data_IF_760130590562
#
_entry.id   IF_760130590562
#
_cell.length_a   1.000
_cell.length_b   1.000
_cell.length_c   1.000
_cell.angle_alpha   90.00
_cell.angle_beta   90.00
_cell.angle_gamma   90.00
#
_symmetry.space_group_name_H-M   'P 1'
#
loop_
_entity.id
_entity.type
_entity.pdbx_description
1 polymer ?
#
# COMPACT_ATOMS: atom_id res chain seq x y z
N UNK A 1 -1.10 7.35 34.15
CA UNK A 1 -2.34 6.81 33.25
C UNK A 1 -2.11 7.73 31.94
N UNK A 2 -1.70 7.41 30.68
CA UNK A 2 -1.63 8.64 29.75
C UNK A 2 -2.90 9.10 30.21
N UNK A 3 -2.78 10.36 29.75
CA UNK A 3 -3.73 11.37 29.15
C UNK A 3 -4.17 11.96 27.88
N UNK A 4 -5.34 12.08 27.49
CA UNK A 4 -5.82 12.37 26.37
C UNK A 4 -5.48 14.18 26.23
N UNK A 5 -4.80 14.74 27.44
CA UNK A 5 -4.54 15.82 27.12
C UNK A 5 -2.87 16.06 27.28
N UNK A 6 -2.62 14.97 27.30
CA UNK A 6 -0.91 14.72 27.12
C UNK A 6 -0.99 14.62 24.87
N UNK A 7 -0.20 15.49 24.18
CA UNK A 7 -0.30 15.53 23.15
C UNK A 7 1.20 14.14 22.82
N UNK A 8 0.22 13.13 22.74
CA UNK A 8 0.74 11.97 22.09
C UNK A 8 1.84 11.92 21.11
N UNK A 9 3.43 12.41 21.73
CA UNK A 9 4.24 12.86 20.23
C UNK A 9 4.21 10.68 19.48
N UNK A 10 4.10 11.24 18.11
CA UNK A 10 3.89 10.15 17.02
C UNK A 10 4.83 9.46 17.07
N UNK A 11 4.94 8.10 17.13
CA UNK A 11 6.10 7.76 16.78
C UNK A 11 6.57 7.08 15.53
N UNK A 12 5.35 6.74 15.16
CA UNK A 12 5.64 6.80 13.32
C UNK A 12 4.53 6.47 12.94
N UNK A 13 4.30 6.27 11.58
CA UNK A 13 3.46 6.01 10.33
C UNK A 13 2.88 4.22 10.37
N UNK A 14 2.01 3.94 10.56
CA UNK A 14 1.42 2.39 10.10
C UNK A 14 0.65 2.85 9.11
N UNK A 15 0.33 3.15 7.64
CA UNK A 15 -0.14 3.84 6.68
C UNK A 15 0.02 2.55 5.34
N UNK A 16 -1.31 2.25 5.18
CA UNK A 16 -1.99 2.19 3.22
C UNK A 16 -2.37 3.41 2.45
N UNK A 17 -1.03 3.48 1.76
CA UNK A 17 -0.67 4.57 0.23
C UNK A 17 -1.81 3.54 -0.86
N UNK A 18 -2.68 3.78 -0.95
CA UNK A 18 -3.46 3.37 -2.25
C UNK A 18 -3.85 4.36 -3.38
N UNK A 19 -4.18 3.65 -4.43
CA UNK A 19 -3.89 4.62 -6.21
C UNK A 19 -4.22 3.81 -6.78
N UNK A 20 -4.24 4.51 -8.02
CA UNK A 20 -4.18 4.06 -9.54
C UNK A 20 -2.67 3.98 -9.68
N UNK A 21 -2.02 2.95 -10.90
CA UNK A 21 -0.69 2.86 -11.13
C UNK A 21 0.34 4.87 -11.63
N UNK A 22 1.37 5.23 -10.95
CA UNK A 22 1.64 6.33 -11.78
C UNK A 22 0.95 7.75 -10.81
N UNK A 23 0.24 7.19 -9.85
CA UNK A 23 0.01 8.62 -9.08
C UNK A 23 1.00 8.89 -7.97
N UNK A 24 2.20 8.41 -7.97
CA UNK A 24 3.20 8.92 -7.44
C UNK A 24 3.19 8.01 -5.70
N UNK A 25 2.53 7.17 -5.70
CA UNK A 25 2.65 6.54 -4.17
C UNK A 25 4.45 5.99 -3.93
N UNK A 26 5.04 5.41 -4.66
CA UNK A 26 6.19 4.94 -4.42
C UNK A 26 7.70 6.16 -4.02
N UNK A 27 7.23 7.04 -5.27
CA UNK A 27 7.96 8.53 -4.90
C UNK A 27 7.71 9.14 -3.29
N UNK A 28 6.39 8.94 -3.08
CA UNK A 28 5.80 9.29 -1.92
C UNK A 28 6.23 8.11 -0.49
N UNK A 29 6.39 7.43 -0.80
CA UNK A 29 6.93 6.59 0.47
C UNK A 29 8.44 6.59 0.32
N UNK A 30 9.01 6.66 -0.57
CA UNK A 30 10.48 6.75 -0.62
C UNK A 30 11.58 8.15 0.16
N UNK A 31 10.30 8.70 -0.09
CA UNK A 31 10.72 10.21 0.36
C UNK A 31 11.04 10.21 1.91
N UNK A 32 10.54 9.09 2.92
CA UNK A 32 10.70 8.86 4.24
C UNK A 32 12.42 8.52 4.61
N UNK A 33 12.71 8.60 5.63
CA UNK A 33 13.62 8.41 6.19
C UNK A 33 14.21 7.03 6.23
N UNK A 34 15.74 6.82 5.64
CA UNK A 34 16.01 5.33 6.27
C UNK A 34 15.50 4.46 5.42
N UNK A 35 15.00 3.76 4.39
CA UNK A 35 14.03 2.94 3.54
C UNK A 35 14.70 2.11 3.60
N UNK A 36 13.38 1.23 3.66
CA UNK A 36 14.09 -0.57 3.10
C UNK A 36 12.90 -0.92 2.28
N UNK A 37 13.16 -1.20 0.87
CA UNK A 37 11.92 -2.12 0.50
C UNK A 37 11.53 -3.33 0.17
N UNK A 38 10.78 -3.97 0.43
CA UNK A 38 10.00 -5.43 -0.52
C UNK A 38 9.46 -4.63 -1.34
N UNK A 39 10.27 -5.00 -2.55
CA UNK A 39 10.20 -4.95 -3.85
C UNK A 39 9.55 -5.90 -4.71
N UNK A 40 8.15 -6.10 -4.09
CA UNK A 40 7.61 -7.06 -4.75
C UNK A 40 7.08 -7.37 -6.45
N UNK A 41 7.30 -5.79 -6.83
CA UNK A 41 7.27 -5.09 -8.62
C UNK A 41 8.13 -4.95 -9.42
N UNK A 42 9.76 -5.28 -8.34
CA UNK A 42 10.89 -5.12 -9.41
C UNK A 42 11.00 -4.07 -9.74
N UNK A 43 10.77 -2.85 -9.29
CA UNK A 43 10.52 -1.62 -9.81
C UNK A 43 12.20 -0.25 -9.07
N UNK A 44 12.54 -0.86 -7.87
CA UNK A 44 13.19 0.32 -7.22
C UNK A 44 14.61 0.56 -7.79
N UNK A 45 15.38 0.05 -8.86
CA UNK A 45 16.44 0.43 -9.36
C UNK A 45 16.11 1.82 -10.42
N UNK A 46 14.63 1.69 -11.29
CA UNK A 46 14.45 2.74 -11.59
C UNK A 46 13.94 3.57 -11.34
N UNK A 47 12.67 3.89 -9.97
CA UNK A 47 12.23 4.72 -8.91
C UNK A 47 13.44 5.26 -8.53
N UNK A 48 14.23 4.58 -7.68
CA UNK A 48 15.27 5.01 -6.98
C UNK A 48 16.50 6.22 -7.91
N UNK A 49 16.60 5.53 -8.97
CA UNK A 49 17.77 6.20 -9.56
C UNK A 49 16.91 7.80 -10.99
N UNK A 50 15.64 7.12 -10.87
CA UNK A 50 14.79 9.00 -11.56
C UNK A 50 14.50 9.64 -10.62
N UNK A 51 14.02 9.55 -9.58
CA UNK A 51 13.34 10.41 -8.27
C UNK A 51 14.07 10.77 -6.99
N UNK A 52 15.48 9.77 -6.62
CA UNK A 52 15.88 10.21 -6.03
C UNK A 52 17.54 10.03 -5.68
N UNK A 53 17.97 10.67 -7.05
CA UNK A 53 20.17 10.44 -7.40
C UNK A 53 20.85 10.91 -6.34
N UNK A 54 21.15 9.96 -6.03
CA UNK A 54 22.15 9.89 -4.55
C UNK A 54 21.35 9.78 -3.24
N UNK A 55 20.45 9.65 -3.46
CA UNK A 55 19.49 9.23 -1.66
C UNK A 55 19.69 7.39 -1.69
N UNK A 56 20.23 7.31 -0.13
CA UNK A 56 20.36 5.57 -0.09
C UNK A 56 19.11 4.82 0.68
N UNK A 57 19.02 4.08 -0.88
CA UNK A 57 17.78 3.20 -0.56
C UNK A 57 18.08 1.96 -0.81
N UNK A 58 17.81 0.89 0.38
CA UNK A 58 17.94 -0.22 0.27
C UNK A 58 16.68 -1.55 -0.43
N UNK A 59 16.51 -2.58 -0.76
CA UNK A 59 15.72 -2.97 -1.19
C UNK A 59 15.91 -4.53 -1.30
N UNK A 60 15.01 -5.41 -1.14
CA UNK A 60 15.52 -6.87 -1.85
C UNK A 60 13.97 -7.39 -2.56
N UNK A 61 14.25 -7.93 -3.78
CA UNK A 61 13.21 -8.78 -4.45
C UNK A 61 12.92 -10.32 -3.97
N UNK A 62 11.54 -10.82 -4.08
CA UNK A 62 11.08 -11.95 -3.10
C UNK A 62 10.40 -12.72 -4.62
N UNK A 63 10.68 -14.34 -3.70
CA UNK A 63 10.45 -15.35 -5.05
C UNK A 63 9.25 -15.62 -4.78
N UNK A 64 9.33 -15.85 -3.22
CA UNK A 64 8.04 -16.54 -2.77
C UNK A 64 7.82 -15.87 -1.19
N UNK A 65 6.79 -16.19 -0.68
CA UNK A 65 6.68 -15.59 0.71
C UNK A 65 7.18 -15.68 1.53
N UNK A 66 7.94 -17.34 1.58
CA UNK A 66 8.45 -17.22 2.61
C UNK A 66 10.52 -17.00 3.06
N UNK A 67 10.46 -16.13 1.89
CA UNK A 67 11.83 -15.24 1.68
C UNK A 67 11.57 -13.83 2.27
N UNK A 68 10.10 -13.69 2.07
CA UNK A 68 9.52 -12.93 2.89
C UNK A 68 9.76 -12.57 4.24
N UNK A 69 8.38 -14.06 4.51
CA UNK A 69 8.67 -14.25 6.57
C UNK A 69 10.16 -14.24 6.77
N UNK A 70 10.72 -14.72 6.12
CA UNK A 70 12.34 -14.83 6.42
C UNK A 70 12.69 -13.25 6.91
N UNK A 71 12.84 -12.53 5.82
CA UNK A 71 13.37 -11.20 6.19
C UNK A 71 12.75 -10.63 7.03
N UNK A 72 11.22 -10.92 7.39
CA UNK A 72 10.76 -10.16 8.47
C UNK A 72 10.95 -10.73 10.04
N UNK A 73 11.35 -12.18 9.80
CA UNK A 73 11.81 -12.76 11.16
C UNK A 73 13.18 -11.76 11.39
N UNK A 74 13.97 -12.19 10.54
CA UNK A 74 15.64 -11.49 10.69
C UNK A 74 15.22 -10.47 11.49
N UNK A 75 14.52 -9.34 10.90
CA UNK A 75 14.46 -7.37 11.56
C UNK A 75 13.69 -8.14 12.86
N UNK A 76 12.67 -8.86 13.29
CA UNK A 76 12.63 -9.02 14.34
C UNK A 76 13.36 -9.44 15.16
N UNK A 77 14.54 -10.70 15.36
CA UNK A 77 15.18 -10.97 15.80
C UNK A 77 16.20 -10.47 15.65
N UNK A 78 16.62 -9.88 14.57
CA UNK A 78 18.39 -9.00 14.86
C UNK A 78 18.44 -7.54 14.97
N UNK A 79 16.91 -6.80 15.01
CA UNK A 79 16.92 -5.30 14.98
C UNK A 79 16.31 -4.72 13.48
N UNK A 80 16.05 -3.92 13.77
CA UNK A 80 15.61 -3.38 11.50
C UNK A 80 16.46 -1.91 11.93
N UNK A 81 17.21 -2.03 11.04
CA UNK A 81 18.32 -0.90 11.10
C UNK A 81 17.88 0.38 10.28
N UNK A 82 16.63 -0.15 9.68
CA UNK A 82 15.52 1.24 8.92
C UNK A 82 15.38 1.86 9.21
N UNK A 83 14.26 3.40 9.20
CA UNK A 83 13.64 3.84 9.96
C UNK A 83 11.89 3.73 9.49
N UNK A 84 12.38 3.14 7.89
CA UNK A 84 11.07 3.05 7.17
C UNK A 84 11.32 2.16 6.25
N UNK A 85 9.88 1.05 6.67
CA UNK A 85 9.61 -0.35 5.93
C UNK A 85 8.75 0.07 4.94
N UNK A 86 8.76 -0.06 3.45
CA UNK A 86 8.11 -0.28 2.94
C UNK A 86 7.45 -1.75 1.82
N UNK A 87 6.38 -2.03 1.83
CA UNK A 87 5.88 -2.79 1.20
C UNK A 87 5.05 -2.68 -0.42
N UNK A 88 5.62 -2.82 -1.38
CA UNK A 88 5.38 -2.26 -2.41
C UNK A 88 5.84 -3.99 -3.47
N UNK A 89 4.44 -3.77 -4.24
CA UNK A 89 3.26 -3.75 -3.45
C UNK A 89 2.02 -4.56 -2.88
N UNK A 90 0.86 -4.58 -1.95
CA UNK A 90 0.21 -5.73 -1.26
C UNK A 90 -0.23 -6.26 -2.49
N UNK A 91 -0.44 -5.62 -3.88
CA UNK A 91 -1.20 -6.18 -4.97
C UNK A 91 -0.69 -7.50 -5.69
N UNK A 92 0.72 -7.19 -5.79
CA UNK A 92 1.42 -8.41 -6.14
C UNK A 92 1.90 -9.42 -4.70
N UNK A 93 2.43 -8.70 -4.20
CA UNK A 93 1.98 -9.90 -2.58
C UNK A 93 1.43 -10.61 -2.33
N UNK A 94 -0.08 -10.29 -2.75
CA UNK A 94 -1.08 -11.19 -2.90
C UNK A 94 -1.38 -12.28 -4.28
N UNK A 95 -0.80 -11.44 -5.29
CA UNK A 95 -0.52 -12.80 -6.45
C UNK A 95 0.22 -13.81 -5.89
N UNK A 96 1.59 -13.63 -5.42
CA UNK A 96 3.19 -13.91 -5.19
C UNK A 96 2.41 -15.19 -4.01
N UNK A 97 1.72 -14.48 -2.61
CA UNK A 97 0.86 -15.61 -2.29
C UNK A 97 0.57 -17.16 -2.62
N UNK A 98 -0.93 -16.63 -3.69
CA UNK A 98 -1.42 -17.73 -3.93
C UNK A 98 0.00 -18.20 -5.32
N UNK A 99 0.91 -17.62 -5.93
CA UNK A 99 1.60 -18.51 -6.84
C UNK A 99 2.49 -19.52 -5.54
N UNK A 100 3.07 -18.86 -4.37
CA UNK A 100 3.84 -19.68 -3.70
C UNK A 100 2.91 -20.89 -3.30
N UNK A 101 1.75 -20.95 -2.70
CA UNK A 101 1.00 -22.11 -2.37
C UNK A 101 0.42 -22.80 -3.46
N UNK A 102 0.37 -22.88 -4.76
CA UNK A 102 -0.16 -23.40 -5.80
C UNK A 102 1.48 -24.33 -5.90
N UNK A 103 2.58 -23.78 -6.10
CA UNK A 103 4.03 -24.78 -6.21
C UNK A 103 3.99 -25.35 -5.13
N UNK A 104 3.85 -25.02 -3.43
CA UNK A 104 3.68 -26.06 -2.48
C UNK A 104 2.75 -27.36 -3.06
N UNK A 105 1.27 -27.27 -3.48
CA UNK A 105 0.79 -28.35 -3.88
C UNK A 105 0.97 -29.43 -5.28
N UNK A 106 2.16 -28.67 -5.98
CA UNK A 106 3.09 -29.40 -6.72
C UNK A 106 2.22 -29.00 -8.30
N UNK A 107 0.65 -27.61 -8.26
CA UNK A 107 0.06 -27.02 -8.95
C UNK A 107 1.09 -25.97 -10.09
N UNK A 108 1.02 -25.90 -11.08
CA UNK A 108 1.53 -24.98 -11.99
C UNK A 108 0.64 -24.22 -12.25
N UNK A 109 0.70 -22.75 -11.45
CA UNK A 109 -0.52 -21.58 -11.71
C UNK A 109 -0.50 -21.13 -12.69
N UNK A 110 0.54 -21.36 -13.67
CA UNK A 110 0.75 -21.07 -15.15
C UNK A 110 -0.35 -21.97 -15.78
N UNK A 111 -0.28 -23.36 -15.33
CA UNK A 111 -0.93 -24.33 -15.98
C UNK A 111 -2.70 -24.85 -15.53
N UNK A 112 -2.74 -23.99 -14.55
CA UNK A 112 -4.73 -24.19 -14.18
C UNK A 112 -5.33 -23.48 -15.16
N UNK A 113 -5.00 -23.03 -16.14
CA UNK A 113 -5.37 -22.01 -17.40
C UNK A 113 -5.20 -23.20 -18.45
N UNK A 114 -5.84 -24.54 -17.85
CA UNK A 114 -6.14 -25.75 -19.37
C UNK A 114 -7.14 -24.89 -20.08
N UNK A 115 -6.73 -24.26 -21.20
CA UNK A 115 -8.20 -24.58 -22.12
C UNK A 115 -8.11 -26.10 -22.53
N UNK A 116 -8.80 -26.02 -21.77
CA UNK A 116 -9.96 -27.53 -22.22
C UNK A 116 -10.58 -26.84 -23.53
N UNK A 117 -9.73 -27.87 -24.25
CA UNK A 117 -11.21 -27.73 -25.92
C UNK A 117 -12.07 -27.30 -25.73
N UNK A 118 -12.17 -26.72 -26.98
CA UNK A 118 -13.18 -25.53 -27.39
C UNK A 118 -14.74 -25.82 -27.34
N UNK A 119 -14.96 -27.02 -26.58
CA UNK A 119 -16.67 -27.65 -26.59
C UNK A 119 -16.26 -27.69 -25.20
N UNK A 120 -15.66 -27.62 -24.03
CA UNK A 120 -15.79 -28.15 -23.23
C UNK A 120 -15.00 -26.79 -21.68
N UNK A 121 -15.82 -25.63 -22.04
CA UNK A 121 -14.76 -24.35 -21.47
C UNK A 121 -15.21 -24.54 -19.64
N UNK A 122 -14.26 -25.24 -19.33
CA UNK A 122 -14.12 -25.45 -17.82
C UNK A 122 -12.61 -24.91 -17.55
N UNK A 123 -13.12 -23.33 -17.01
CA UNK A 123 -12.06 -22.87 -16.79
C UNK A 123 -11.66 -23.22 -15.18
N UNK A 124 -10.81 -24.04 -15.01
CA UNK A 124 -10.48 -24.42 -13.66
C UNK A 124 -10.01 -23.11 -12.66
N UNK A 125 -10.75 -22.64 -11.73
CA UNK A 125 -9.98 -21.42 -11.04
C UNK A 125 -9.39 -22.42 -9.69
N UNK A 126 -8.61 -21.48 -9.18
CA UNK A 126 -7.58 -21.98 -8.16
C UNK A 126 -9.01 -21.81 -6.73
N UNK A 127 -9.06 -22.84 -6.17
CA UNK A 127 -9.85 -23.35 -5.25
C UNK A 127 -10.15 -22.59 -3.96
N UNK A 128 -10.96 -22.53 -3.12
CA UNK A 128 -11.43 -21.27 -1.85
C UNK A 128 -10.45 -21.57 -1.06
N UNK A 129 -9.83 -22.76 -0.70
CA UNK A 129 -9.02 -22.85 0.19
C UNK A 129 -7.17 -21.79 0.19
N UNK A 130 -7.23 -21.28 -1.32
CA UNK A 130 -6.02 -20.55 -1.28
C UNK A 130 -6.04 -18.79 -1.57
N UNK A 131 -7.23 -18.50 -1.86
CA UNK A 131 -7.55 -17.47 -1.55
C UNK A 131 -8.07 -16.95 0.66
N UNK A 132 -8.31 -18.11 1.22
CA UNK A 132 -8.17 -17.94 2.32
C UNK A 132 -6.90 -17.76 3.17
N UNK A 133 -5.68 -18.61 2.39
CA UNK A 133 -5.09 -18.76 2.85
C UNK A 133 -3.76 -17.49 2.82
N UNK A 134 -4.22 -17.03 1.29
CA UNK A 134 -3.79 -15.45 0.82
C UNK A 134 -4.07 -14.30 1.94
N UNK A 135 -5.84 -14.34 1.95
CA UNK A 135 -6.14 -13.76 3.20
C UNK A 135 -5.37 -13.91 4.68
N UNK A 136 -4.96 -15.23 5.26
CA UNK A 136 -4.95 -15.33 6.34
C UNK A 136 -3.10 -14.94 6.26
N UNK A 137 -1.88 -15.66 5.42
CA UNK A 137 -0.93 -14.87 5.62
C UNK A 137 -0.76 -13.40 5.58
N UNK A 138 -1.61 -12.50 4.49
CA UNK A 138 -1.37 -10.89 5.00
C UNK A 138 -1.56 -10.10 6.09
N UNK A 139 -2.95 -11.02 6.41
CA UNK A 139 -3.67 -10.24 8.01
C UNK A 139 -2.71 -11.25 8.94
N UNK A 140 -2.60 -12.17 9.23
CA UNK A 140 -2.18 -12.80 10.17
C UNK A 140 -0.62 -12.73 10.56
N UNK A 141 -0.09 -12.88 9.22
CA UNK A 141 1.47 -12.98 9.46
C UNK A 141 1.86 -11.75 9.26
N UNK A 142 2.19 -11.54 7.75
CA UNK A 142 2.41 -9.54 7.18
C UNK A 142 1.80 -8.55 8.44
N UNK A 143 0.57 -8.65 8.12
CA UNK A 143 0.71 -7.20 8.81
C UNK A 143 0.80 -7.02 10.64
N UNK A 144 0.08 -8.15 11.46
CA UNK A 144 0.53 -8.27 12.67
C UNK A 144 1.93 -8.19 12.80
N UNK A 145 2.88 -8.98 12.35
CA UNK A 145 4.38 -8.57 12.47
C UNK A 145 4.42 -7.55 11.84
N UNK A 146 4.57 -6.99 11.25
CA UNK A 146 4.61 -5.49 10.73
C UNK A 146 3.87 -4.31 11.93
N UNK A 147 3.12 -4.39 12.23
CA UNK A 147 2.30 -3.78 13.44
C UNK A 147 3.57 -4.31 14.80
N UNK A 148 3.99 -5.39 14.86
CA UNK A 148 4.69 -5.51 16.24
C UNK A 148 6.39 -4.76 16.09
N UNK A 149 6.92 -4.48 14.78
CA UNK A 149 8.03 -4.32 14.69
C UNK A 149 7.88 -2.51 14.53
N UNK A 150 6.60 -2.31 14.00
CA UNK A 150 6.21 -0.78 14.58
C UNK A 150 6.20 -0.29 15.64
N UNK A 151 5.78 -0.90 16.76
CA UNK A 151 5.64 -0.64 18.06
C UNK A 151 6.53 -0.84 18.76
N UNK A 152 7.57 -1.64 18.42
CA UNK A 152 8.36 -2.29 19.69
C UNK A 152 9.92 -0.86 19.09
N UNK A 153 10.34 -0.65 20.21
CA UNK A 153 11.13 0.34 20.83
C UNK A 153 12.52 -0.30 19.86
N UNK A 154 12.99 0.81 19.39
CA UNK A 154 14.61 1.14 18.75
C UNK A 154 14.31 0.36 17.19
N UNK A 155 12.89 0.42 16.53
CA UNK A 155 12.89 -0.44 15.43
C UNK A 155 11.88 0.76 14.82
N UNK A 156 11.36 0.41 13.29
CA UNK A 156 11.24 1.26 12.17
C UNK A 156 9.86 2.06 12.73
N UNK A 157 9.95 3.55 12.53
CA UNK A 157 9.32 4.42 12.68
C UNK A 157 8.29 4.47 12.31
N UNK A 158 8.63 4.14 11.08
CA UNK A 158 7.16 4.29 9.53
C UNK A 158 7.52 2.85 9.01
N UNK A 159 5.88 2.41 8.76
CA UNK A 159 5.78 1.05 7.90
C UNK A 159 4.26 1.77 7.03
N UNK A 160 4.57 1.21 5.58
CA UNK A 160 4.05 1.85 3.97
C UNK A 160 3.92 0.82 3.38
N UNK A 161 2.65 0.51 3.52
CA UNK A 161 1.81 -0.16 2.61
C UNK A 161 1.39 0.27 1.36
N UNK A 162 1.77 0.11 -0.12
CA UNK A 162 1.25 0.38 -1.21
C UNK A 162 -0.06 -0.52 -1.66
N UNK A 163 -0.65 -0.03 -2.29
CA UNK A 163 -1.52 -0.98 -2.77
C UNK A 163 -2.13 0.08 -4.33
N UNK A 164 -2.35 -0.85 -5.51
CA UNK A 164 -3.45 -0.59 -6.47
C UNK A 164 -4.48 -0.83 -6.06
N UNK A 165 -5.24 0.43 -6.81
CA UNK A 165 -7.05 -0.08 -6.84
C UNK A 165 -7.65 0.22 -8.30
N UNK A 166 -8.86 -0.44 -8.32
CA UNK A 166 -9.43 -0.67 -9.40
C UNK A 166 -10.97 0.08 -9.14
N UNK A 167 -11.22 0.72 -9.69
CA UNK A 167 -12.65 1.12 -10.01
C UNK A 167 -13.93 0.30 -10.35
N UNK A 168 -14.81 -0.32 -9.81
CA UNK A 168 -15.70 -1.28 -10.33
C UNK A 168 -16.96 -0.40 -10.10
N UNK A 169 -17.64 -0.33 -11.49
CA UNK A 169 -18.88 0.58 -11.62
C UNK A 169 -19.77 -0.88 -10.82
N UNK A 170 -21.11 -0.31 -10.73
CA UNK A 170 -22.20 -1.08 -10.55
C UNK A 170 -22.91 -1.09 -11.50
N UNK A 171 -23.85 -1.74 -11.41
CA UNK A 171 -25.00 -2.30 -12.60
C UNK A 171 -26.40 -1.06 -12.25
N UNK A 172 -26.65 -0.16 -13.13
CA UNK A 172 -27.72 1.02 -12.83
C UNK A 172 -28.73 0.10 -12.09
N UNK A 173 -28.83 1.43 -11.33
CA UNK A 173 -29.94 0.80 -10.61
C UNK A 173 -31.71 0.49 -11.14
N UNK A 174 -32.12 -0.40 -11.11
CA UNK A 174 -33.54 0.04 -11.51
C UNK A 174 -34.41 1.14 -11.73
N UNK A 175 -34.54 1.52 -10.61
CA UNK A 175 -35.02 2.56 -10.29
C UNK A 175 -35.04 3.86 -10.75
N UNK A 176 -33.28 4.22 -10.25
CA UNK A 176 -32.82 5.39 -10.45
C UNK A 176 -32.02 5.71 -11.01
N UNK A 177 -31.14 4.45 -12.06
CA UNK A 177 -30.82 4.44 -13.37
C UNK A 177 -29.15 4.68 -12.39
N UNK A 178 -28.89 5.25 -11.50
CA UNK A 178 -27.65 5.38 -10.84
C UNK A 178 -26.60 4.38 -10.95
N UNK A 179 -25.28 4.75 -11.21
CA UNK A 179 -24.28 3.95 -11.16
C UNK A 179 -23.66 4.38 -9.94
N UNK A 180 -23.23 3.28 -9.24
CA UNK A 180 -22.18 3.52 -7.87
C UNK A 180 -20.73 2.92 -8.44
N UNK A 181 -19.96 3.62 -8.03
CA UNK A 181 -18.53 3.47 -8.31
C UNK A 181 -17.75 3.38 -7.30
N UNK A 182 -17.03 1.93 -7.01
CA UNK A 182 -16.41 1.95 -5.69
C UNK A 182 -14.82 2.07 -5.96
N UNK A 183 -14.22 1.86 -5.38
CA UNK A 183 -12.77 1.97 -5.68
C UNK A 183 -12.24 1.27 -4.56
N UNK A 184 -11.34 -0.26 -4.74
CA UNK A 184 -11.36 -1.33 -3.83
C UNK A 184 -9.54 -1.05 -4.22
N UNK A 185 -8.86 -1.74 -3.22
CA UNK A 185 -7.62 -2.30 -3.53
C UNK A 185 -7.54 -3.43 -4.33
N UNK A 186 -6.76 -3.78 -5.00
CA UNK A 186 -6.31 -4.91 -5.95
C UNK A 186 -5.41 -6.10 -5.50
N UNK A 187 -6.65 -7.15 -4.60
CA UNK A 187 -5.99 -8.04 -4.74
C UNK A 187 -6.46 -9.79 -5.09
N UNK A 188 -5.36 -10.58 -4.75
CA UNK A 188 -6.01 -11.78 -5.54
C UNK A 188 -7.70 -12.27 -5.06
N UNK A 189 -7.82 -12.21 -3.62
CA UNK A 189 -8.86 -12.70 -3.11
C UNK A 189 -9.79 -11.33 -2.68
N UNK A 190 -11.00 -11.38 -2.94
CA UNK A 190 -12.28 -10.30 -2.78
C UNK A 190 -11.86 -10.01 -1.12
N UNK A 191 -11.96 -10.77 -0.59
CA UNK A 191 -12.15 -10.78 0.73
C UNK A 191 -11.25 -9.67 1.35
N UNK A 192 -9.63 -10.09 0.96
CA UNK A 192 -8.74 -9.48 1.66
C UNK A 192 -8.96 -7.82 0.61
N UNK A 193 -9.30 -7.50 -0.43
CA UNK A 193 -9.82 -6.45 -0.77
C UNK A 193 -10.15 -5.58 0.05
N UNK A 194 -11.22 -6.06 0.77
CA UNK A 194 -12.59 -5.52 1.52
C UNK A 194 -12.02 -5.00 2.90
N UNK A 195 -11.13 -5.98 3.33
CA UNK A 195 -10.74 -6.63 5.18
C UNK A 195 -9.42 -5.36 5.16
N UNK A 196 -8.00 -5.96 4.15
CA UNK A 196 -7.31 -5.20 3.98
C UNK A 196 -7.04 -3.58 4.52
N UNK A 197 -7.59 -2.55 4.18
CA UNK A 197 -7.89 -1.51 4.38
C UNK A 197 -8.83 -1.26 5.98
N UNK A 198 -8.80 -1.83 6.27
CA UNK A 198 -9.73 -1.76 7.51
C UNK A 198 -8.60 -2.31 8.92
N UNK A 199 -7.41 -2.49 8.28
CA UNK A 199 -6.46 -3.06 9.58
C UNK A 199 -5.43 -1.57 9.89
N UNK A 200 -5.74 -0.75 8.97
CA UNK A 200 -4.54 1.00 9.08
C UNK A 200 -5.59 1.60 9.69
N UNK A 201 -5.06 2.39 10.90
CA UNK A 201 -5.38 3.44 11.05
C UNK A 201 -5.44 4.98 10.12
N UNK A 202 -4.43 4.74 9.21
CA UNK A 202 -4.21 5.61 8.28
C UNK A 202 -4.51 5.00 6.71
N UNK A 203 -5.00 5.79 5.99
CA UNK A 203 -5.46 5.29 4.99
C UNK A 203 -5.28 6.41 3.84
N UNK A 204 -4.61 6.69 3.09
CA UNK A 204 -4.19 7.38 1.91
C UNK A 204 -4.63 7.28 0.56
N UNK A 205 -5.51 7.96 0.15
CA UNK A 205 -5.89 7.88 -1.55
C UNK A 205 -5.14 8.93 -2.27
N UNK A 206 -3.95 8.31 -3.25
CA UNK A 206 -3.37 8.91 -4.04
C UNK A 206 -3.41 9.40 -5.27
N UNK A 207 -4.31 10.66 -5.88
CA UNK A 207 -4.34 11.01 -6.98
C UNK A 207 -3.67 11.67 -8.01
N UNK A 208 -3.93 12.31 -8.92
CA UNK A 208 -3.78 13.27 -9.32
C UNK A 208 -4.83 14.94 -10.16
N UNK A 209 -4.79 15.84 -10.03
CA UNK A 209 -5.79 16.75 -10.52
C UNK A 209 -4.78 17.69 -11.74
N UNK A 210 -5.77 17.68 -13.09
CA UNK A 210 -5.69 18.33 -13.96
C UNK A 210 -5.46 19.85 -13.81
N UNK A 211 -4.70 20.23 -14.74
CA UNK A 211 -4.61 21.85 -14.70
C UNK A 211 -5.81 22.59 -14.87
N UNK A 212 -6.00 23.19 -13.74
CA UNK A 212 -7.67 24.25 -13.92
C UNK A 212 -6.89 25.30 -15.17
N UNK A 213 -7.71 25.47 -16.66
CA UNK A 213 -7.36 26.59 -17.72
C UNK A 213 -8.04 27.33 -17.40
N UNK A 214 -9.02 27.91 -16.26
CA UNK A 214 -9.38 29.42 -15.44
C UNK A 214 -8.50 29.47 -14.27
N UNK A 215 -7.59 28.96 -13.78
CA UNK A 215 -6.81 29.05 -12.82
C UNK A 215 -5.62 30.11 -13.10
N UNK A 216 -5.45 31.09 -12.45
CA UNK A 216 -4.31 32.37 -12.61
C UNK A 216 -2.84 32.00 -12.44
N UNK A 217 -2.85 31.24 -11.03
CA UNK A 217 -2.18 30.96 -10.30
C UNK A 217 -1.06 29.88 -10.93
N UNK A 218 0.31 29.94 -11.34
CA UNK A 218 1.44 29.32 -11.96
C UNK A 218 1.02 27.84 -11.35
N UNK A 219 0.99 27.68 -10.44
CA UNK A 219 1.38 26.32 -10.01
C UNK A 219 0.10 25.36 -10.12
N UNK A 220 -1.24 25.94 -10.72
CA UNK A 220 -2.38 25.32 -10.57
C UNK A 220 -2.63 25.06 -12.56
N UNK A 221 -1.25 25.83 -13.18
CA UNK A 221 -1.83 25.41 -14.21
C UNK A 221 -0.76 23.92 -14.66
N UNK A 222 -0.57 23.13 -13.92
CA UNK A 222 0.20 22.01 -14.13
C UNK A 222 -0.76 20.96 -13.49
N UNK A 223 -0.29 19.34 -14.01
CA UNK A 223 -0.82 18.72 -13.36
C UNK A 223 -0.44 18.24 -11.74
N UNK A 224 -1.22 18.13 -10.78
CA UNK A 224 -0.53 18.06 -9.65
C UNK A 224 -1.14 16.76 -8.70
N UNK A 225 -0.16 16.56 -8.80
CA UNK A 225 0.17 15.08 -7.31
C UNK A 225 -0.81 15.53 -5.88
N UNK A 226 -1.68 14.90 -5.42
CA UNK A 226 -2.84 15.06 -4.75
C UNK A 226 -3.03 13.80 -3.80
N UNK A 227 -2.86 14.00 -2.25
CA UNK A 227 -3.06 12.98 -1.89
C UNK A 227 -4.63 13.03 -0.53
N UNK A 228 -5.26 12.83 -0.94
CA UNK A 228 -6.41 12.68 -0.37
C UNK A 228 -6.53 11.53 0.95
N UNK A 229 -6.17 12.54 2.40
CA UNK A 229 -6.92 12.08 3.97
C UNK A 229 -7.81 11.47 4.28
N UNK A 230 -8.98 12.64 4.02
CA UNK A 230 -10.41 12.09 4.33
C UNK A 230 -11.16 11.33 3.23
N UNK A 231 -12.21 10.81 3.61
CA UNK A 231 -13.82 10.46 2.82
C UNK A 231 -14.05 11.59 2.10
N UNK A 232 -14.05 11.04 0.72
CA UNK A 232 -14.63 11.95 -0.31
C UNK A 232 -15.42 10.72 -0.94
N UNK A 233 -16.77 10.87 -1.12
CA UNK A 233 -17.34 10.53 -2.46
C UNK A 233 -17.39 9.06 -1.98
N UNK A 234 -16.77 8.29 -2.92
CA UNK A 234 -16.72 6.52 -3.05
C UNK A 234 -15.48 6.34 -2.96
N UNK A 235 -14.70 6.84 -2.21
CA UNK A 235 -13.03 6.81 -1.74
C UNK A 235 -12.88 6.70 -0.26
N UNK A 236 -12.54 5.58 0.07
CA UNK A 236 -12.44 5.26 1.58
C UNK A 236 -10.96 6.11 1.89
N UNK A 237 -10.45 7.14 2.61
CA UNK A 237 -9.59 7.50 3.53
C UNK A 237 -9.67 8.13 4.74
N UNK A 238 -8.80 7.53 5.04
CA UNK A 238 -8.82 7.72 7.31
C UNK A 238 -7.49 8.65 7.43
N UNK A 239 -7.51 9.20 8.26
CA UNK A 239 -6.42 9.34 9.03
C UNK A 239 -6.96 9.69 10.61
N UNK A 240 -6.40 9.63 11.71
CA UNK A 240 -5.71 9.86 13.12
C UNK A 240 -5.59 10.91 13.33
N UNK A 241 -4.94 11.52 12.34
CA UNK A 241 -3.95 12.80 12.58
C UNK A 241 -4.71 14.26 12.28
N UNK A 242 -4.55 15.43 12.21
CA UNK A 242 -4.93 16.20 11.69
C UNK A 242 -4.43 16.97 10.93
N UNK A 243 -4.60 16.01 9.63
CA UNK A 243 -3.98 16.17 8.45
C UNK A 243 -5.31 17.42 7.70
N UNK A 244 -4.79 17.92 6.44
CA UNK A 244 -5.54 18.56 5.78
C UNK A 244 -6.42 17.82 4.97
N UNK A 245 -7.76 17.75 4.42
CA UNK A 245 -8.33 16.56 3.66
C UNK A 245 -7.72 16.31 2.64
N UNK A 246 -7.09 17.39 1.87
CA UNK A 246 -6.06 16.92 0.49
C UNK A 246 -4.53 17.74 1.07
N UNK A 247 -3.91 16.90 0.22
CA UNK A 247 -2.54 17.59 0.36
C UNK A 247 -1.80 17.65 -1.06
N UNK A 248 -1.36 18.39 -1.33
CA UNK A 248 -0.60 18.38 -2.81
C UNK A 248 0.95 18.17 -2.48
N UNK A 249 1.57 17.65 -2.99
CA UNK A 249 2.90 17.13 -3.00
C UNK A 249 4.01 17.04 -3.96
N UNK A 250 2.85 18.38 -5.10
CA UNK A 250 3.83 18.13 -6.32
C UNK A 250 4.83 18.43 -6.60
N UNK A 251 5.71 19.37 -5.81
CA UNK A 251 6.75 20.20 -5.95
C UNK A 251 7.77 20.09 -4.22
N UNK A 252 6.81 19.07 -3.49
CA UNK A 252 7.79 18.89 -1.97
C UNK A 252 7.78 17.39 -1.63
N UNK A 253 8.79 17.39 -0.83
CA UNK A 253 8.73 15.84 -0.29
C UNK A 253 7.70 15.69 0.61
N UNK A 254 6.85 14.21 0.52
CA UNK A 254 5.43 14.27 1.18
C UNK A 254 5.68 13.74 2.36
N UNK A 255 7.29 13.20 3.00
CA UNK A 255 7.21 13.40 4.37
C UNK A 255 7.42 14.75 4.84
N UNK A 256 8.19 15.87 4.02
CA UNK A 256 8.05 16.67 4.83
C UNK A 256 7.33 17.34 4.56
N UNK A 257 5.64 17.34 4.11
CA UNK A 257 4.86 17.94 3.87
C UNK A 257 4.07 17.37 5.37
N UNK A 258 4.15 15.76 5.57
CA UNK A 258 3.41 15.56 7.23
C UNK A 258 3.90 16.17 8.10
N UNK A 259 5.36 15.98 8.09
CA UNK A 259 6.24 17.06 9.60
C UNK A 259 5.64 18.23 9.93
N UNK A 260 5.14 18.62 8.71
CA UNK A 260 4.41 20.03 9.36
C UNK A 260 3.30 20.43 9.62
N UNK A 261 3.12 18.88 9.86
CA UNK A 261 1.23 19.18 10.30
C UNK A 261 1.37 17.86 11.72
N UNK A 262 2.67 17.38 11.95
CA UNK A 262 2.56 16.26 12.80
C UNK A 262 4.20 16.01 13.40
N UNK A 263 4.55 16.53 14.74
CA UNK A 263 5.73 15.90 15.18
C UNK A 263 5.73 14.44 15.70
N UNK A 264 6.80 13.99 14.84
CA UNK A 264 7.30 12.59 14.71
C UNK A 264 8.53 12.29 15.55
N UNK A 265 8.07 11.71 17.01
CA UNK A 265 9.56 11.52 18.13
C UNK A 265 10.99 11.40 17.48
N UNK A 266 11.74 12.39 17.63
CA UNK A 266 13.38 11.99 17.43
C UNK A 266 13.61 11.17 18.63
N UNK A 267 14.10 10.03 18.17
CA UNK A 267 14.79 9.30 19.05
C UNK A 267 16.24 9.94 19.53
N UNK A 268 16.15 10.23 20.99
CA UNK A 268 17.64 11.06 21.29
C UNK A 268 18.55 10.20 21.57
#
# INVERSE_FOLDING_TARGET
MPSTLDKTKVKGLFALLKGESGEGKSVAALSFPKPYVFDFDRKMPAISNKHFPGKEVHWDTFEDIFAVSDKIAEFMMNGCPYETLIFDSITTLSTLCLNTLAKQKGEDPVKQIKLVNARDKKLEVMGFDYYNAETNFIDRYLLENAQILHAREGNPKHVLFLAHIVTVESAPDIRTKLVTKTRSIVTAGRKSAAYIPTKFDEVYMFGHKDPDPFEQRPAYKKTRRIVMTELSGDDSAKTAYTFPGEIDFTDSSFYDILTNYTSFEEEK
#
